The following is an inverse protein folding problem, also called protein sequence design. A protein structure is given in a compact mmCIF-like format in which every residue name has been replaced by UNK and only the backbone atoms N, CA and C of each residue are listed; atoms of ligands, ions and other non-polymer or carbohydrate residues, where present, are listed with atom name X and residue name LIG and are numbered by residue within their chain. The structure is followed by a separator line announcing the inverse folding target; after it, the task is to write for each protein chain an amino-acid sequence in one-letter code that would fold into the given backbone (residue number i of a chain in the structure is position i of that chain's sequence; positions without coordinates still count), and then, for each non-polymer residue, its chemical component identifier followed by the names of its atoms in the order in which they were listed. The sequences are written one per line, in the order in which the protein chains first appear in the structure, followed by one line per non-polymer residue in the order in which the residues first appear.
data_IF_520967355012
#
_entry.id   IF_520967355012
#
_cell.length_a   1.000
_cell.length_b   1.000
_cell.length_c   1.000
_cell.angle_alpha   90.00
_cell.angle_beta   90.00
_cell.angle_gamma   90.00
#
_symmetry.space_group_name_H-M   'P 1'
#
loop_
_entity.id
_entity.type
_entity.pdbx_description
1 polymer ?
#
# COMPACT_ATOMS: atom_id res chain seq x y z
N UNK A 1 -5.41 11.46 9.63
CA UNK A 1 -5.26 10.13 10.15
C UNK A 1 -4.39 9.74 8.77
N UNK A 2 -5.08 10.42 7.79
CA UNK A 2 -4.64 9.93 6.12
C UNK A 2 -3.59 10.49 5.73
N UNK A 3 -3.48 11.79 6.76
CA UNK A 3 -2.45 12.86 6.18
C UNK A 3 -0.79 12.15 6.90
N UNK A 4 -0.91 11.63 8.02
CA UNK A 4 0.38 10.57 8.78
C UNK A 4 0.22 9.60 7.86
N UNK A 5 -0.20 8.83 7.08
CA UNK A 5 -0.35 7.56 6.60
C UNK A 5 0.29 7.64 5.35
N UNK A 6 0.36 9.11 4.74
CA UNK A 6 0.89 9.90 3.51
C UNK A 6 2.20 9.66 3.98
N UNK A 7 2.64 10.16 5.02
CA UNK A 7 3.91 10.90 5.39
C UNK A 7 4.93 9.30 5.44
N UNK A 8 4.11 8.55 5.85
CA UNK A 8 4.78 7.74 6.08
C UNK A 8 4.50 6.44 4.53
N UNK A 9 4.02 6.07 4.16
CA UNK A 9 3.67 5.64 2.59
C UNK A 9 5.15 6.22 1.58
N UNK A 10 5.26 7.67 1.82
CA UNK A 10 6.32 8.36 0.83
C UNK A 10 7.68 8.54 1.62
N UNK A 11 7.97 7.56 2.81
CA UNK A 11 9.27 7.20 2.67
C UNK A 11 9.90 6.71 1.44
N UNK A 12 11.72 7.29 1.65
CA UNK A 12 12.10 6.60 -0.13
C UNK A 12 12.48 5.07 0.18
N UNK A 13 13.01 4.29 1.60
CA UNK A 13 13.26 3.21 1.83
C UNK A 13 11.94 2.56 1.22
N UNK A 14 10.74 2.94 0.60
CA UNK A 14 9.30 1.91 0.07
C UNK A 14 9.37 2.11 -1.50
N UNK A 15 10.50 3.08 -2.34
CA UNK A 15 10.57 3.25 -3.40
C UNK A 15 10.91 1.53 -3.89
N UNK A 16 11.64 0.41 -3.16
CA UNK A 16 12.03 -0.96 -3.50
C UNK A 16 10.59 -1.89 -3.31
N UNK A 17 9.55 -1.40 -2.87
CA UNK A 17 9.00 -2.33 -3.16
C UNK A 17 7.85 -2.52 -4.34
N UNK A 18 8.22 -3.84 -4.46
CA UNK A 18 7.64 -4.41 -5.94
C UNK A 18 6.55 -3.94 -6.63
N UNK A 19 6.30 -3.59 -7.50
CA UNK A 19 4.96 -3.41 -7.97
C UNK A 19 5.23 -3.74 -9.50
N UNK A 20 4.35 -5.35 -9.19
CA UNK A 20 4.11 -6.31 -10.72
C UNK A 20 2.77 -6.01 -11.77
N UNK A 21 2.74 -6.23 -12.93
CA UNK A 21 2.21 -6.17 -14.26
C UNK A 21 0.36 -6.58 -12.81
N UNK A 22 -0.17 -5.86 -13.70
CA UNK A 22 -1.93 -5.86 -12.89
C UNK A 22 -2.10 -5.31 -11.56
N UNK A 23 -0.92 -4.83 -10.50
CA UNK A 23 -1.11 -4.57 -9.16
C UNK A 23 -1.76 -2.99 -9.16
N UNK A 24 -1.85 -2.62 -10.61
CA UNK A 24 -2.70 -1.51 -10.62
C UNK A 24 -4.22 -1.61 -10.23
N UNK A 25 -4.87 -2.59 -11.18
CA UNK A 25 -6.35 -2.75 -10.94
C UNK A 25 -6.36 -4.00 -9.00
N UNK A 26 -5.69 -4.53 -8.91
CA UNK A 26 -5.30 -4.74 -7.03
C UNK A 26 -5.38 -3.96 -6.30
N UNK A 27 -4.92 -3.01 -6.31
CA UNK A 27 -4.50 -1.52 -5.65
C UNK A 27 -6.00 -0.94 -5.36
N UNK A 28 -6.32 -0.66 -6.76
CA UNK A 28 -7.93 -0.11 -7.05
C UNK A 28 -9.25 -0.88 -6.58
N UNK A 29 -8.59 -2.14 -6.56
CA UNK A 29 -9.95 -3.29 -5.38
C UNK A 29 -9.38 -3.01 -4.14
N UNK A 30 -8.25 -3.02 -3.44
CA UNK A 30 -7.77 -3.12 -2.61
C UNK A 30 -8.14 -1.77 -2.14
N UNK A 31 -8.31 -0.59 -2.71
CA UNK A 31 -8.58 0.68 -1.85
C UNK A 31 -9.92 0.74 -1.61
N UNK A 32 -10.85 0.40 -2.56
CA UNK A 32 -12.22 -0.08 -2.05
C UNK A 32 -13.15 -0.28 -0.59
N UNK A 33 -11.81 -1.16 -0.28
CA UNK A 33 -12.50 -2.13 0.92
C UNK A 33 -11.34 -1.20 2.18
N UNK A 34 -10.66 -0.48 2.02
CA UNK A 34 -10.03 0.37 3.15
C UNK A 34 -10.69 1.48 3.59
N UNK A 35 -11.04 1.78 4.95
CA UNK A 35 -10.86 2.63 5.54
C UNK A 35 -10.77 4.06 5.02
N UNK A 36 -9.23 4.28 4.53
CA UNK A 36 -8.44 5.42 4.65
C UNK A 36 -8.44 5.77 2.78
N UNK A 37 -8.52 6.91 2.35
CA UNK A 37 -8.90 7.25 1.26
C UNK A 37 -7.47 7.68 0.39
N UNK A 38 -7.28 7.04 -0.33
CA UNK A 38 -6.11 7.34 -0.92
C UNK A 38 -6.16 8.99 -1.62
N UNK A 39 -4.90 9.86 -2.27
CA UNK A 39 -5.39 11.40 -2.16
C UNK A 39 -6.02 10.71 -4.35
N UNK A 40 -7.04 11.43 -4.76
CA UNK A 40 -7.75 11.60 -5.14
C UNK A 40 -6.63 11.06 -7.11
N UNK A 41 -5.59 11.87 -6.95
CA UNK A 41 -4.38 11.89 -8.04
C UNK A 41 -3.08 10.57 -7.83
N UNK A 42 -3.47 9.68 -6.78
CA UNK A 42 -2.15 8.91 -6.57
C UNK A 42 -2.48 7.76 -7.46
N UNK A 43 -1.31 7.15 -7.96
CA UNK A 43 -1.03 6.35 -9.62
C UNK A 43 -1.47 4.94 -8.28
N UNK A 44 -1.71 4.26 -8.96
CA UNK A 44 -2.54 2.44 -8.53
C UNK A 44 -0.98 1.60 -9.13
N UNK A 45 -0.19 2.25 -9.80
CA UNK A 45 1.26 1.64 -10.08
C UNK A 45 2.37 1.78 -9.38
N UNK A 46 2.55 2.72 -8.41
CA UNK A 46 3.49 3.32 -7.79
C UNK A 46 3.91 2.46 -6.24
N UNK A 47 5.04 2.51 -6.04
CA UNK A 47 5.23 1.75 -4.86
C UNK A 47 4.92 2.35 -3.84
N UNK A 48 4.65 3.61 -3.70
CA UNK A 48 4.39 4.29 -2.37
C UNK A 48 2.44 4.20 -2.60
N UNK A 49 2.04 4.51 -3.37
CA UNK A 49 0.56 3.64 -3.19
C UNK A 49 0.12 1.80 -2.73
N UNK A 50 1.09 1.07 -2.83
CA UNK A 50 1.33 -0.05 -2.55
C UNK A 50 1.34 0.09 -1.23
N UNK A 51 2.51 0.73 -0.76
CA UNK A 51 3.35 0.99 0.89
C UNK A 51 2.00 1.54 1.68
N UNK A 52 1.10 2.46 0.65
CA UNK A 52 0.10 3.29 1.85
C UNK A 52 -0.83 1.79 2.37
N UNK A 53 -1.40 1.18 0.97
CA UNK A 53 -2.22 0.66 0.91
C UNK A 53 -1.66 -0.92 2.33
N UNK A 54 -0.53 -1.72 1.81
CA UNK A 54 -0.03 -2.34 2.69
C UNK A 54 -0.19 -1.92 4.36
N UNK A 55 0.59 -0.54 4.56
CA UNK A 55 0.11 -0.57 5.81
C UNK A 55 -0.61 -0.14 6.87
N UNK A 56 -1.88 0.29 6.25
CA UNK A 56 -3.25 0.62 6.30
C UNK A 56 -4.36 -0.91 6.60
N UNK A 57 -3.61 -1.96 5.84
CA UNK A 57 -4.07 -3.00 5.79
C UNK A 57 -3.28 -3.50 7.29
N UNK A 58 -2.62 -3.78 7.35
CA UNK A 58 -1.55 -4.06 8.55
C UNK A 58 -2.09 -3.31 10.14
N UNK A 59 -2.38 -2.35 10.00
CA UNK A 59 -3.25 -1.14 11.17
C UNK A 59 -4.31 -2.04 11.59
N UNK A 60 -5.18 -2.10 10.08
CA UNK A 60 -6.53 -2.27 9.94
C UNK A 60 -6.88 -3.69 10.41
N UNK A 61 -5.86 -4.33 10.67
CA UNK A 61 -5.86 -6.32 10.57
C UNK A 61 -6.71 -6.78 9.04
N UNK A 62 -6.51 -5.90 8.00
CA UNK A 62 -7.30 -6.30 6.67
C UNK A 62 -6.31 -7.56 6.04
N UNK A 63 -7.06 -8.17 5.41
CA UNK A 63 -6.72 -10.05 5.29
C UNK A 63 -6.00 -9.34 3.72
N UNK A 64 -4.70 -9.75 3.41
CA UNK A 64 -3.87 -9.50 2.10
C UNK A 64 -4.11 -11.33 1.76
N UNK A 65 -3.98 -10.54 0.15
CA UNK A 65 -3.45 -11.93 -0.85
C UNK A 65 -1.87 -12.58 -0.49
N UNK A 66 -1.24 -13.53 -1.04
CA UNK A 66 -0.22 -13.85 -0.49
C UNK A 66 1.05 -13.18 -0.94
N UNK A 67 1.17 -12.63 -2.44
CA UNK A 67 2.39 -11.68 -2.37
C UNK A 67 2.19 -10.78 -1.70
N UNK A 68 0.62 -9.83 -1.46
CA UNK A 68 0.97 -8.99 -0.82
C UNK A 68 1.14 -8.56 0.83
N UNK A 69 0.83 -10.25 0.91
CA UNK A 69 1.56 -10.20 2.55
C UNK A 69 3.05 -10.23 2.75
N UNK A 70 3.97 -10.95 1.82
CA UNK A 70 5.24 -11.14 1.47
C UNK A 70 5.87 -10.00 1.43
N UNK A 71 4.76 -8.92 0.26
CA UNK A 71 5.52 -7.18 0.37
C UNK A 71 5.05 -6.48 1.90
N UNK A 72 4.18 -7.07 2.20
CA UNK A 72 3.85 -6.44 4.20
C UNK A 72 5.18 -6.54 4.75
N UNK A 73 5.23 -8.42 4.78
CA UNK A 73 6.37 -8.71 5.57
C UNK A 73 7.73 -7.73 5.47
N UNK A 74 7.90 -7.86 3.81
CA UNK A 74 9.24 -6.92 3.68
C UNK A 74 9.80 -5.97 4.01
N UNK A 75 8.59 -5.21 3.64
CA UNK A 75 8.79 -3.35 4.14
C UNK A 75 8.70 -3.44 5.66
N UNK A 76 7.76 -4.29 6.34
CA UNK A 76 7.65 -3.75 7.97
C UNK A 76 9.11 -4.84 8.44
N UNK A 77 9.90 -4.92 7.88
CA UNK A 77 11.22 -5.76 8.12
C UNK A 77 12.28 -4.80 8.18
N UNK A 78 12.06 -3.85 7.37
CA UNK A 78 13.21 -2.48 6.98
C UNK A 78 13.54 -1.74 8.45
#
# INVERSE_FOLDING_TARGET
MEELMKVLADCPEYDEIPVRHNEDQINAHLQQIMPLELPANAAMDSSHTKAFLLLEAHLSRIKLMTDYITDQRSMLDQ
#
